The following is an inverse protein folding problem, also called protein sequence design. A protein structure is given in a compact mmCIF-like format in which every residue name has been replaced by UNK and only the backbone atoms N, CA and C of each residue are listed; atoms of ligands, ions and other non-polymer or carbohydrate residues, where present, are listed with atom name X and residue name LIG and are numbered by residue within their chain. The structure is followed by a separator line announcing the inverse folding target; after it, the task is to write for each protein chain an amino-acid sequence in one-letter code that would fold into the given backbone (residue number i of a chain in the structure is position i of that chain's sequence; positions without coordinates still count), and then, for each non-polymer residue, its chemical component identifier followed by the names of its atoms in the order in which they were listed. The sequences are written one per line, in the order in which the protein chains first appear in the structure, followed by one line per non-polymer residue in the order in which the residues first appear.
data_IF_232491345766
#
_entry.id   IF_232491345766
#
_cell.length_a   1.000
_cell.length_b   1.000
_cell.length_c   1.000
_cell.angle_alpha   90.00
_cell.angle_beta   90.00
_cell.angle_gamma   90.00
#
_symmetry.space_group_name_H-M   'P 1'
#
loop_
_entity.id
_entity.type
_entity.pdbx_description
1 polymer ?
#
# COMPACT_ATOMS: atom_id res chain seq x y z
N UNK A 1 -34.53 -11.28 9.08
CA UNK A 1 -33.72 -11.70 8.87
C UNK A 1 -32.42 -11.61 9.74
N UNK A 2 -31.60 -12.16 10.38
CA UNK A 2 -30.48 -12.58 10.98
C UNK A 2 -29.35 -11.90 9.87
N UNK A 3 -28.16 -10.65 10.28
CA UNK A 3 -27.30 -10.59 10.00
C UNK A 3 -26.28 -11.95 10.83
N UNK A 4 -25.88 -12.71 9.89
CA UNK A 4 -24.71 -13.85 10.83
C UNK A 4 -23.34 -12.89 10.64
N UNK A 5 -22.63 -12.72 11.01
CA UNK A 5 -22.08 -12.19 11.53
C UNK A 5 -20.91 -13.16 11.27
N UNK A 6 -20.22 -13.40 9.61
CA UNK A 6 -19.53 -14.44 9.60
C UNK A 6 -18.25 -14.07 10.07
N UNK A 7 -17.85 -14.58 11.56
CA UNK A 7 -16.57 -14.35 12.04
C UNK A 7 -16.01 -15.53 11.12
N UNK A 8 -14.54 -14.46 10.45
CA UNK A 8 -13.90 -15.16 9.27
C UNK A 8 -12.67 -15.39 9.73
N UNK A 9 -12.43 -16.55 10.12
CA UNK A 9 -10.81 -17.20 10.10
C UNK A 9 -9.93 -16.09 10.21
N UNK A 10 -9.27 -16.05 11.37
CA UNK A 10 -7.97 -14.82 11.22
C UNK A 10 -6.92 -16.12 11.39
N UNK A 11 -5.49 -15.56 10.13
CA UNK A 11 -4.48 -16.55 10.08
C UNK A 11 -3.38 -15.50 11.33
N UNK A 12 -2.55 -15.94 11.56
CA UNK A 12 -1.15 -15.40 11.73
C UNK A 12 0.51 -16.05 11.38
N UNK A 13 0.88 -15.62 11.04
CA UNK A 13 2.36 -15.82 10.38
C UNK A 13 3.35 -14.64 11.08
N UNK A 14 4.34 -15.29 11.65
CA UNK A 14 5.35 -14.58 11.95
C UNK A 14 6.81 -14.46 11.16
N UNK A 15 7.34 -13.57 10.66
CA UNK A 15 8.40 -13.51 9.92
C UNK A 15 9.93 -13.50 10.60
N UNK A 16 9.94 -11.83 11.42
CA UNK A 16 11.04 -11.87 11.75
C UNK A 16 12.25 -12.01 10.47
N UNK A 17 13.47 -12.65 10.69
CA UNK A 17 14.37 -12.49 9.53
C UNK A 17 14.27 -13.30 8.41
N UNK A 18 13.38 -13.88 8.27
CA UNK A 18 12.85 -15.00 6.84
C UNK A 18 12.94 -14.21 5.83
N UNK A 19 13.43 -15.13 4.82
CA UNK A 19 13.67 -14.54 3.50
C UNK A 19 12.37 -14.04 2.36
N UNK A 20 12.21 -13.17 1.85
CA UNK A 20 11.29 -12.60 1.29
C UNK A 20 10.40 -13.84 0.09
N UNK A 21 10.83 -14.16 -0.01
CA UNK A 21 10.22 -15.54 -0.82
C UNK A 21 9.53 -16.39 -0.11
N UNK A 22 9.74 -16.83 0.95
CA UNK A 22 9.08 -18.09 1.88
C UNK A 22 8.21 -16.89 2.73
N UNK A 23 8.49 -15.74 3.20
CA UNK A 23 7.43 -15.21 3.64
C UNK A 23 6.54 -14.88 2.74
N UNK A 24 6.35 -14.79 2.10
CA UNK A 24 5.22 -14.56 0.88
C UNK A 24 4.41 -15.80 0.82
N UNK A 25 5.22 -16.89 0.47
CA UNK A 25 4.75 -17.90 0.22
C UNK A 25 3.65 -18.16 1.59
N UNK A 26 4.54 -18.16 2.93
CA UNK A 26 3.69 -18.18 4.04
C UNK A 26 2.50 -17.60 4.26
N UNK A 27 2.37 -16.08 3.94
CA UNK A 27 1.50 -15.08 3.85
C UNK A 27 0.17 -15.66 3.02
N UNK A 28 0.51 -16.10 1.65
CA UNK A 28 -0.50 -16.01 0.91
C UNK A 28 -1.23 -17.38 0.94
N UNK A 29 -0.43 -18.62 1.98
CA UNK A 29 -0.49 -20.08 2.23
C UNK A 29 -2.04 -19.41 3.25
N UNK A 30 -1.64 -18.41 4.20
CA UNK A 30 -2.43 -18.35 4.82
C UNK A 30 -4.11 -17.79 4.63
N UNK A 31 -3.45 -16.87 3.71
CA UNK A 31 -4.60 -15.84 3.54
C UNK A 31 -5.47 -16.84 1.60
N UNK A 32 -4.86 -17.96 1.87
CA UNK A 32 -5.79 -19.15 1.01
C UNK A 32 -6.97 -19.77 2.29
N UNK A 33 -6.54 -19.82 3.38
CA UNK A 33 -7.41 -20.50 4.55
C UNK A 33 -7.92 -19.21 4.93
N UNK A 34 -7.74 -18.54 5.57
CA UNK A 34 -8.38 -17.33 5.98
C UNK A 34 -8.49 -15.66 5.12
N UNK A 35 -10.00 -14.92 5.80
CA UNK A 35 -10.11 -13.99 5.02
C UNK A 35 -9.04 -12.68 5.52
N UNK A 36 -8.91 -12.93 6.90
CA UNK A 36 -7.83 -12.33 7.56
C UNK A 36 -6.53 -12.85 8.18
N UNK A 37 -5.36 -12.12 7.81
CA UNK A 37 -4.07 -12.72 8.16
C UNK A 37 -3.17 -11.25 9.02
N UNK A 38 -2.95 -12.05 10.51
CA UNK A 38 -1.96 -11.18 11.06
C UNK A 38 -0.85 -11.57 10.81
N UNK A 39 0.57 -10.41 10.41
CA UNK A 39 1.60 -10.78 9.93
C UNK A 39 2.32 -9.94 11.17
N UNK A 40 3.24 -10.73 12.26
CA UNK A 40 4.06 -10.41 13.25
C UNK A 40 5.38 -10.28 13.27
N UNK A 41 6.25 -8.99 13.39
CA UNK A 41 7.83 -8.89 13.09
C UNK A 41 8.05 -8.87 11.72
N UNK A 42 7.21 -8.42 10.79
CA UNK A 42 7.88 -7.85 9.69
C UNK A 42 9.12 -6.58 9.57
N UNK A 43 10.27 -7.53 8.47
CA UNK A 43 11.38 -6.65 8.86
C UNK A 43 11.80 -6.49 7.48
N UNK A 44 11.27 -5.68 6.59
CA UNK A 44 12.12 -5.86 5.47
C UNK A 44 11.58 -6.54 4.24
N UNK A 45 10.77 -7.40 4.68
CA UNK A 45 10.47 -8.49 3.82
C UNK A 45 9.62 -7.98 2.74
N UNK A 46 10.03 -7.93 1.28
CA UNK A 46 9.50 -6.93 -0.11
C UNK A 46 8.49 -8.12 -0.64
N UNK A 47 7.20 -7.43 -1.47
CA UNK A 47 6.24 -7.86 -2.07
C UNK A 47 4.89 -8.35 -0.64
N UNK A 48 4.94 -8.15 0.33
CA UNK A 48 3.76 -8.83 0.96
C UNK A 48 3.18 -8.29 0.24
N UNK A 49 1.50 -8.71 0.27
CA UNK A 49 0.51 -8.36 -0.50
C UNK A 49 0.25 -8.08 -1.72
N UNK A 50 1.16 -8.84 -2.41
CA UNK A 50 1.13 -8.27 -3.85
C UNK A 50 0.45 -8.90 -4.55
N UNK A 51 -0.29 -8.26 -5.58
CA UNK A 51 -1.47 -9.03 -6.38
C UNK A 51 -2.83 -9.95 -5.46
N UNK A 52 -2.99 -9.04 -4.00
CA UNK A 52 -3.97 -9.16 -3.41
C UNK A 52 -5.21 -9.11 -3.93
N UNK A 53 -6.01 -10.37 -3.99
CA UNK A 53 -7.24 -9.53 -4.47
C UNK A 53 -8.95 -9.34 -3.43
N UNK A 54 -9.81 -9.02 -3.86
CA UNK A 54 -10.97 -8.59 -3.37
C UNK A 54 -11.44 -9.52 -2.11
N UNK A 55 -11.60 -9.15 -0.60
CA UNK A 55 -11.93 -9.83 0.49
C UNK A 55 -11.19 -10.27 0.76
N UNK A 56 -9.85 -10.13 0.88
CA UNK A 56 -8.77 -10.48 1.93
C UNK A 56 -8.34 -9.10 2.21
N UNK A 57 -7.87 -9.19 3.89
CA UNK A 57 -6.96 -8.48 4.83
C UNK A 57 -5.85 -8.51 4.98
N UNK A 58 -5.06 -7.67 5.25
CA UNK A 58 -3.66 -7.86 5.45
C UNK A 58 -2.97 -6.90 6.95
N UNK A 59 -3.07 -7.55 8.31
CA UNK A 59 -2.29 -6.62 9.00
C UNK A 59 -1.00 -6.93 9.50
N UNK A 60 -0.02 -5.85 9.40
CA UNK A 60 0.98 -6.12 9.37
C UNK A 60 1.89 -5.42 10.74
N UNK A 61 2.25 -5.94 11.48
CA UNK A 61 2.83 -5.74 12.74
C UNK A 61 4.70 -5.76 12.28
N UNK A 62 5.46 -4.40 11.79
CA UNK A 62 6.73 -4.23 12.17
C UNK A 62 6.70 -3.28 11.04
N UNK A 63 8.14 -3.43 10.20
CA UNK A 63 8.12 -2.87 9.22
C UNK A 63 8.20 -3.55 7.96
N UNK A 64 7.37 -3.48 7.02
CA UNK A 64 7.32 -4.19 5.43
C UNK A 64 8.63 -3.64 4.40
N UNK A 65 8.72 -4.56 3.75
CA UNK A 65 9.59 -3.87 2.80
C UNK A 65 9.38 -3.43 1.69
N UNK A 66 10.26 -3.26 0.47
CA UNK A 66 9.97 -2.45 -0.62
C UNK A 66 8.52 -3.13 -1.31
N UNK A 67 7.41 -2.82 -2.55
CA UNK A 67 6.84 -3.09 -3.30
C UNK A 67 5.73 -3.54 -2.49
N UNK A 68 5.81 -3.06 -0.98
CA UNK A 68 4.17 -3.92 -0.50
C UNK A 68 3.03 -3.31 -1.25
N UNK A 69 2.30 -4.31 -1.32
CA UNK A 69 0.90 -4.21 -2.42
C UNK A 69 0.94 -3.85 -3.68
N UNK A 70 2.29 -4.06 -4.35
CA UNK A 70 2.44 -3.91 -5.51
C UNK A 70 1.29 -4.90 -6.55
N UNK A 71 0.73 -4.38 -7.17
CA UNK A 71 -0.12 -4.52 -8.31
C UNK A 71 -1.71 -5.48 -8.00
N UNK A 72 -2.05 -4.81 -6.46
CA UNK A 72 -2.99 -4.61 -5.40
C UNK A 72 -4.04 -4.70 -6.21
N UNK A 73 -5.02 -6.02 -6.60
CA UNK A 73 -6.29 -5.83 -7.24
C UNK A 73 -7.77 -5.73 -6.39
N UNK A 74 -7.74 -5.65 -5.30
CA UNK A 74 -8.65 -5.68 -4.13
C UNK A 74 -8.20 -5.93 -2.38
N UNK A 75 -9.36 -6.17 -1.90
CA UNK A 75 -8.75 -6.47 -0.34
C UNK A 75 -8.46 -5.00 0.67
N UNK A 76 -7.76 -5.15 1.69
CA UNK A 76 -7.32 -4.10 2.64
C UNK A 76 -5.68 -4.39 3.15
N UNK A 77 -5.26 -4.11 2.97
CA UNK A 77 -3.85 -3.84 3.99
C UNK A 77 -3.34 -2.88 4.92
N UNK A 78 -2.87 -2.88 6.10
CA UNK A 78 -3.00 -2.08 7.03
C UNK A 78 -1.48 -2.25 7.48
N UNK A 79 -0.54 -1.49 7.62
CA UNK A 79 0.75 -1.41 8.65
C UNK A 79 0.73 -0.49 9.63
N UNK A 80 0.92 -1.44 10.84
CA UNK A 80 1.66 -0.58 12.07
C UNK A 80 2.86 -0.31 12.46
N UNK A 81 3.15 0.66 11.74
CA UNK A 81 4.53 0.94 11.71
C UNK A 81 4.61 2.07 10.50
N UNK A 82 6.26 1.84 9.93
CA UNK A 82 6.50 2.34 8.75
C UNK A 82 6.47 1.37 7.53
N UNK A 83 6.66 2.36 6.41
CA UNK A 83 6.75 1.22 5.44
C UNK A 83 8.62 1.41 4.68
N UNK A 84 8.76 0.56 3.93
CA UNK A 84 9.86 1.26 2.68
C UNK A 84 8.93 1.92 1.00
N UNK A 85 10.06 1.58 0.48
CA UNK A 85 9.83 1.98 -0.96
C UNK A 85 8.28 1.54 -1.44
N UNK A 86 8.04 2.26 -2.39
CA UNK A 86 7.62 1.84 -3.77
C UNK A 86 6.41 1.42 -2.95
N UNK A 87 4.99 1.67 -2.02
CA UNK A 87 3.78 1.31 -1.18
C UNK A 87 3.12 1.34 -2.39
N UNK A 88 2.22 0.10 -3.07
CA UNK A 88 1.02 0.22 -3.90
C UNK A 88 1.66 0.43 -5.31
N UNK A 89 2.64 0.16 -5.30
CA UNK A 89 3.20 -0.15 -6.80
C UNK A 89 2.26 -0.54 -8.12
N UNK A 90 1.74 0.02 -8.84
CA UNK A 90 0.90 -0.07 -10.30
C UNK A 90 -0.68 -0.99 -9.26
N UNK A 91 -0.66 -0.75 -8.06
CA UNK A 91 -1.75 -0.86 -7.62
C UNK A 91 -3.26 -0.74 -8.38
N UNK A 92 -4.58 -1.90 -8.49
CA UNK A 92 -5.14 -1.43 -9.59
C UNK A 92 -6.85 -1.11 -8.74
N UNK A 93 -6.96 -1.81 -7.29
CA UNK A 93 -7.82 -1.58 -6.65
C UNK A 93 -7.67 -1.60 -4.99
N UNK A 94 -8.59 -1.49 -4.49
CA UNK A 94 -8.13 -1.52 -2.40
C UNK A 94 -7.98 -0.71 -2.11
N UNK A 95 -7.46 -0.82 -0.55
CA UNK A 95 -7.23 0.28 0.25
C UNK A 95 -5.78 -0.45 0.88
N UNK A 96 -4.98 0.72 1.04
CA UNK A 96 -3.80 0.94 1.84
C UNK A 96 -3.56 1.64 3.15
N UNK A 97 -3.14 0.87 4.33
CA UNK A 97 -3.61 2.02 5.26
C UNK A 97 -1.60 1.98 6.30
N UNK A 98 -1.06 2.68 6.44
CA UNK A 98 0.16 3.02 7.21
C UNK A 98 0.06 4.40 8.24
N UNK A 99 0.16 3.45 8.91
CA UNK A 99 0.45 3.97 10.21
C UNK A 99 1.87 4.44 10.77
N UNK A 100 2.29 5.46 10.14
CA UNK A 100 3.78 5.64 10.12
C UNK A 100 3.95 6.27 9.08
N UNK A 101 5.31 6.38 8.08
CA UNK A 101 5.80 7.22 7.04
C UNK A 101 6.07 6.07 6.05
N UNK A 102 5.97 6.52 5.02
CA UNK A 102 7.04 5.89 3.90
C UNK A 102 7.72 6.27 2.76
N UNK A 103 8.62 5.49 2.29
CA UNK A 103 9.64 5.98 1.72
C UNK A 103 9.39 6.23 0.20
N UNK A 104 10.49 6.02 -0.54
CA UNK A 104 10.26 6.38 -1.59
C UNK A 104 8.75 5.98 -3.28
N UNK A 105 8.39 6.92 -4.27
CA UNK A 105 8.00 6.15 -4.73
C UNK A 105 6.51 5.37 -4.62
N UNK A 106 6.02 6.17 -3.88
CA UNK A 106 4.88 5.62 -2.97
C UNK A 106 3.55 6.25 -4.02
N UNK A 107 2.61 4.68 -4.20
CA UNK A 107 1.51 4.62 -5.10
C UNK A 107 2.61 4.93 -6.83
N UNK A 108 3.56 4.88 -7.04
CA UNK A 108 3.99 4.77 -8.19
C UNK A 108 3.46 3.89 -9.18
N UNK A 109 3.23 4.85 -10.66
CA UNK A 109 2.02 3.94 -11.55
C UNK A 109 0.85 3.48 -11.18
N UNK A 110 -0.13 3.68 -10.11
CA UNK A 110 -1.07 3.66 -9.79
C UNK A 110 -2.39 4.42 -10.51
N UNK A 111 -3.23 2.99 -10.27
CA UNK A 111 -4.21 3.28 -11.90
C UNK A 111 -5.51 3.00 -11.20
N UNK A 112 -5.51 2.77 -9.76
CA UNK A 112 -7.42 2.82 -8.84
C UNK A 112 -6.71 2.53 -7.40
N UNK A 113 -7.55 2.34 -6.56
CA UNK A 113 -7.22 2.04 -5.10
C UNK A 113 -7.12 3.14 -4.67
N UNK A 114 -6.88 3.21 -3.17
CA UNK A 114 -6.87 3.99 -2.04
C UNK A 114 -5.66 4.01 -1.48
N UNK A 115 -4.59 4.63 -1.26
CA UNK A 115 -3.49 4.50 0.25
C UNK A 115 -3.18 5.85 1.11
N UNK A 116 -3.66 5.69 1.92
CA UNK A 116 -3.33 6.62 2.99
C UNK A 116 -2.23 6.75 3.76
N UNK A 117 -1.38 7.28 4.07
CA UNK A 117 -0.13 7.48 5.00
C UNK A 117 -0.17 8.57 6.08
N UNK A 118 -0.14 7.85 7.21
CA UNK A 118 -0.53 9.04 8.63
C UNK A 118 0.63 10.04 8.76
N UNK A 119 2.17 9.98 8.54
CA UNK A 119 3.27 10.39 8.89
C UNK A 119 3.35 11.20 7.39
N UNK A 120 4.37 11.48 6.98
CA UNK A 120 5.75 11.81 5.71
C UNK A 120 5.79 10.98 4.86
N UNK A 121 5.94 10.94 3.53
CA UNK A 121 6.72 9.96 2.67
C UNK A 121 7.95 10.72 2.18
N UNK A 122 8.40 9.74 1.21
CA UNK A 122 10.14 10.42 0.92
C UNK A 122 9.68 11.07 -0.89
N UNK A 123 10.61 10.88 -1.96
CA UNK A 123 10.68 11.57 -3.35
C UNK A 123 9.74 10.53 -3.76
N UNK A 124 9.40 11.75 -5.11
CA UNK A 124 8.80 10.98 -6.15
C UNK A 124 7.02 9.98 -5.72
N UNK A 125 6.50 10.48 -4.75
CA UNK A 125 5.23 10.00 -4.23
C UNK A 125 4.27 10.31 -5.81
N UNK A 126 3.74 9.63 -5.88
CA UNK A 126 2.37 9.42 -6.71
C UNK A 126 3.26 9.85 -8.38
N UNK A 127 4.15 9.66 -8.52
CA UNK A 127 4.86 9.70 -9.84
C UNK A 127 3.98 8.14 -11.29
N UNK A 128 3.54 8.67 -11.86
CA UNK A 128 3.22 8.11 -13.05
C UNK A 128 1.64 7.55 -12.58
N UNK A 129 1.02 8.09 -11.90
CA UNK A 129 0.19 7.95 -10.89
C UNK A 129 -1.10 8.00 -12.39
N UNK A 130 -2.05 7.45 -12.73
CA UNK A 130 -2.86 7.59 -13.60
C UNK A 130 -4.51 6.67 -13.82
N UNK A 131 -5.42 8.05 -13.89
CA UNK A 131 -6.36 7.22 -13.89
C UNK A 131 -6.76 6.52 -14.80
N UNK A 132 -7.55 5.54 -14.98
CA UNK A 132 -7.87 4.61 -15.66
C UNK A 132 -9.49 3.64 -15.94
N UNK A 133 -9.96 4.36 -16.54
CA UNK A 133 -11.71 4.72 -17.20
C UNK A 133 -11.98 5.08 -15.98
N UNK A 134 -13.38 4.54 -15.46
CA UNK A 134 -13.96 5.32 -14.05
C UNK A 134 -12.72 4.41 -12.83
N UNK A 135 -12.12 4.41 -12.62
CA UNK A 135 -10.54 4.07 -11.54
C UNK A 135 -10.06 5.40 -10.95
N UNK A 136 -10.29 5.43 -10.36
CA UNK A 136 -9.76 6.97 -9.55
C UNK A 136 -8.75 6.76 -8.12
N UNK A 137 -7.38 6.57 -8.60
CA UNK A 137 -5.97 6.41 -7.21
C UNK A 137 -6.53 7.69 -6.51
N UNK A 138 -6.30 6.95 -5.45
CA UNK A 138 -6.40 8.46 -4.23
C UNK A 138 -5.31 8.40 -3.43
N UNK A 139 -4.49 8.99 -3.43
CA UNK A 139 -3.35 9.08 -2.03
C UNK A 139 -3.64 10.10 -0.93
N UNK A 140 -3.29 9.99 0.09
CA UNK A 140 -3.91 10.90 1.31
C UNK A 140 -2.11 10.72 2.07
N UNK A 141 -1.71 11.63 2.00
CA UNK A 141 -0.46 11.85 2.64
C UNK A 141 -0.18 12.68 4.26
N UNK A 142 -0.43 12.70 4.99
CA UNK A 142 -0.75 13.31 6.20
C UNK A 142 0.54 14.18 6.69
N UNK A 143 1.74 14.12 6.78
CA UNK A 143 3.04 14.82 6.80
C UNK A 143 3.43 15.09 5.73
N UNK A 144 4.47 15.69 5.30
CA UNK A 144 5.08 16.57 4.45
C UNK A 144 5.48 15.00 3.17
N UNK A 145 5.66 15.53 2.09
CA UNK A 145 6.10 15.23 0.73
C UNK A 145 7.85 15.59 0.39
N UNK A 146 8.57 14.46 -0.39
CA UNK A 146 10.04 14.95 -0.70
C UNK A 146 9.90 15.67 -2.10
N UNK A 147 10.69 15.84 -2.71
CA UNK A 147 10.81 16.46 -4.14
C UNK A 147 10.18 15.43 -4.89
N UNK A 148 9.24 16.53 -6.34
CA UNK A 148 8.73 15.66 -7.72
C UNK A 148 7.60 14.54 -7.04
N UNK A 149 6.73 15.57 -5.82
CA UNK A 149 5.45 14.71 -5.30
C UNK A 149 4.45 15.11 -7.19
N UNK A 150 3.91 13.93 -7.48
CA UNK A 150 2.74 14.07 -8.49
C UNK A 150 3.52 14.14 -9.82
N UNK A 151 4.93 13.70 -9.86
CA UNK A 151 5.61 13.80 -11.00
C UNK A 151 5.08 12.88 -12.24
N UNK A 152 4.65 13.66 -13.48
CA UNK A 152 3.82 12.42 -14.78
C UNK A 152 2.56 12.07 -14.31
N UNK A 153 1.72 12.89 -13.22
CA UNK A 153 0.31 12.63 -12.93
C UNK A 153 -0.54 12.69 -14.08
N UNK A 154 -1.14 11.32 -14.32
CA UNK A 154 -2.07 11.85 -15.71
C UNK A 154 -3.63 11.16 -15.21
N UNK A 155 -4.04 11.51 -14.04
CA UNK A 155 -5.63 11.64 -13.42
C UNK A 155 -4.98 11.11 -11.94
N UNK A 156 -6.29 10.75 -11.35
CA UNK A 156 -6.36 11.03 -9.53
C UNK A 156 -6.63 11.95 -8.91
N UNK A 157 -6.08 11.82 -7.80
CA UNK A 157 -6.09 12.53 -6.82
C UNK A 157 -5.42 12.67 -5.65
N UNK A 158 -4.35 13.24 -5.47
CA UNK A 158 -3.00 13.36 -4.32
C UNK A 158 -3.71 14.35 -3.14
N UNK A 159 -3.67 13.86 -2.18
CA UNK A 159 -4.09 14.79 -0.91
C UNK A 159 -3.16 15.05 0.12
N UNK A 160 -2.25 16.58 0.04
CA UNK A 160 -1.50 16.84 1.08
C UNK A 160 -1.30 17.24 2.00
N UNK A 161 -1.36 17.06 3.23
CA UNK A 161 -1.55 17.72 4.59
C UNK A 161 -0.37 18.27 5.02
N UNK A 162 0.88 18.19 4.96
CA UNK A 162 1.93 19.15 5.12
C UNK A 162 2.66 19.64 3.85
N UNK A 163 3.74 20.03 3.97
CA UNK A 163 4.45 20.38 2.78
C UNK A 163 5.02 19.57 1.43
N UNK A 164 4.88 19.88 0.59
CA UNK A 164 5.79 19.38 -0.81
C UNK A 164 7.10 20.05 -1.03
N UNK A 165 8.14 19.19 -1.36
CA UNK A 165 9.06 19.64 -1.92
C UNK A 165 9.27 20.23 -2.99
N UNK A 166 10.42 20.21 -3.77
CA UNK A 166 10.86 20.98 -4.72
C UNK A 166 10.26 19.95 -6.24
N UNK A 167 9.70 20.43 -7.92
CA UNK A 167 9.00 20.32 -8.82
C UNK A 167 7.91 19.35 -8.02
N UNK A 168 7.11 20.14 -7.83
CA UNK A 168 5.74 19.49 -7.60
C UNK A 168 4.65 19.21 -8.81
N UNK A 169 4.71 18.14 -9.12
CA UNK A 169 3.59 17.83 -10.23
C UNK A 169 4.47 18.36 -11.60
N UNK A 170 5.53 18.62 -11.76
CA UNK A 170 6.18 18.05 -12.63
C UNK A 170 5.79 17.51 -13.86
N UNK A 171 5.58 17.74 -15.04
CA UNK A 171 5.19 17.00 -16.48
C UNK A 171 3.46 16.51 -15.89
N UNK A 172 2.85 16.88 -15.43
CA UNK A 172 1.68 16.67 -15.01
C UNK A 172 0.62 17.06 -16.21
N UNK A 173 -0.11 16.08 -16.55
CA UNK A 173 -0.95 16.38 -17.28
C UNK A 173 -2.09 15.51 -17.60
N UNK A 174 -3.50 15.60 -18.03
CA UNK A 174 -5.20 14.95 -17.68
C UNK A 174 -6.11 16.47 -17.79
#
# INVERSE_FOLDING_TARGET
MSEETRNGAVGRVVLGTTHFAEANEAVRAALADADTVVVERAFAQRYLGCAMPEGKRLEIHGVPGNDLACYMDGGFVEVFGNAQDQVGNTMNRGCVVVHGRCGDALGYGMRGGRIFVRDSCGWRAGIHMKQYGERCPVLVIGGDAGNFLGEYLAGGVIVLLGHAGEYLASGMHG
#
